data_IF_181189500430
#
_entry.id   IF_181189500430
#
_cell.length_a   1.000
_cell.length_b   1.000
_cell.length_c   1.000
_cell.angle_alpha   90.00
_cell.angle_beta   90.00
_cell.angle_gamma   90.00
#
_symmetry.space_group_name_H-M   'P 1'
#
loop_
_entity.id
_entity.type
_entity.pdbx_description
1 polymer ?
#
# COMPACT_ATOMS: atom_id res chain seq x y z
N UNK A 1 -20.07 0.71 -2.62
CA UNK A 1 -18.81 2.22 -2.24
C UNK A 1 -17.67 1.39 -3.08
N UNK A 2 -17.55 0.00 -2.84
CA UNK A 2 -16.16 -0.64 -4.12
C UNK A 2 -16.24 -0.08 -5.02
N UNK A 3 -17.13 0.20 -6.36
CA UNK A 3 -17.31 0.82 -7.94
C UNK A 3 -16.62 1.95 -7.50
N UNK A 4 -17.28 3.02 -7.12
CA UNK A 4 -16.77 4.38 -7.08
C UNK A 4 -15.53 4.26 -6.63
N UNK A 5 -14.88 3.96 -5.63
CA UNK A 5 -13.70 3.68 -4.80
C UNK A 5 -12.96 3.14 -5.91
N UNK A 6 -12.90 1.97 -6.83
CA UNK A 6 -12.36 1.98 -8.35
C UNK A 6 -12.11 2.54 -9.27
N UNK A 7 -13.57 3.47 -9.51
CA UNK A 7 -13.10 4.73 -10.47
C UNK A 7 -12.54 5.75 -10.17
N UNK A 8 -12.07 5.83 -8.83
CA UNK A 8 -11.32 7.17 -8.77
C UNK A 8 -9.70 6.46 -9.08
N UNK A 9 -9.67 5.19 -8.72
CA UNK A 9 -8.00 4.99 -8.64
C UNK A 9 -7.47 5.02 -9.41
N UNK A 10 -8.74 4.06 -10.83
CA UNK A 10 -7.99 4.47 -12.38
C UNK A 10 -8.85 5.50 -13.22
N UNK A 11 -8.89 6.46 -12.25
CA UNK A 11 -9.70 7.31 -13.01
C UNK A 11 -8.39 8.22 -13.52
N UNK A 12 -8.53 8.88 -15.25
CA UNK A 12 -7.69 9.99 -15.89
C UNK A 12 -7.39 10.94 -14.93
N UNK A 13 -7.48 11.31 -13.52
CA UNK A 13 -6.78 12.30 -13.05
C UNK A 13 -5.76 13.13 -12.83
N UNK A 14 -5.16 14.39 -13.09
CA UNK A 14 -4.01 15.12 -12.64
C UNK A 14 -3.55 14.63 -11.61
N UNK A 15 -2.14 14.63 -11.26
CA UNK A 15 -1.48 14.72 -9.69
C UNK A 15 -2.07 15.62 -8.79
N UNK A 16 -2.38 16.82 -9.43
CA UNK A 16 -3.24 17.95 -8.23
C UNK A 16 -4.31 17.48 -7.90
N UNK A 17 -5.50 17.21 -8.72
CA UNK A 17 -6.62 16.74 -8.33
C UNK A 17 -6.75 15.32 -7.73
N UNK A 18 -5.40 14.70 -7.99
CA UNK A 18 -5.50 13.16 -6.86
C UNK A 18 -4.99 13.73 -5.78
N UNK A 19 -4.14 14.84 -5.15
CA UNK A 19 -3.45 14.82 -3.78
C UNK A 19 -4.07 16.13 -3.00
N UNK A 20 -5.03 16.86 -3.83
CA UNK A 20 -5.43 17.58 -3.32
C UNK A 20 -7.05 17.37 -2.51
N UNK A 21 -7.87 16.01 -3.65
CA UNK A 21 -9.16 15.80 -3.45
C UNK A 21 -9.19 14.37 -3.32
N UNK A 22 -8.90 13.65 -4.34
CA UNK A 22 -9.11 12.28 -4.74
C UNK A 22 -9.01 11.05 -3.55
N UNK A 23 -7.85 11.34 -2.85
CA UNK A 23 -6.91 10.68 -2.34
C UNK A 23 -8.02 10.62 -1.05
N UNK A 24 -8.15 11.73 -0.23
CA UNK A 24 -8.80 12.27 1.21
C UNK A 24 -10.51 11.55 0.91
N UNK A 25 -10.93 11.60 -0.29
CA UNK A 25 -12.62 10.84 -0.88
C UNK A 25 -12.00 8.93 -0.49
N UNK A 26 -11.10 8.62 -1.24
CA UNK A 26 -11.00 7.22 -1.64
C UNK A 26 -10.51 6.49 -0.07
N UNK A 27 -10.02 7.09 1.09
CA UNK A 27 -9.18 7.26 2.04
C UNK A 27 -11.10 6.81 2.73
N UNK A 28 -11.94 7.73 2.63
CA UNK A 28 -12.80 7.83 3.04
C UNK A 28 -14.10 6.46 2.64
N UNK A 29 -14.10 6.27 1.52
CA UNK A 29 -14.35 5.03 0.58
C UNK A 29 -14.18 3.84 1.64
N UNK A 30 -12.80 3.79 1.89
CA UNK A 30 -12.44 2.42 2.45
C UNK A 30 -12.75 2.59 3.95
N UNK A 31 -12.47 3.22 4.46
CA UNK A 31 -13.10 3.44 5.90
C UNK A 31 -14.72 2.72 6.18
N UNK A 32 -15.35 2.73 5.69
CA UNK A 32 -16.88 2.38 5.12
C UNK A 32 -17.13 1.17 4.38
N UNK A 33 -15.87 0.25 3.92
CA UNK A 33 -16.33 -0.84 3.30
C UNK A 33 -16.36 -1.82 4.27
N UNK A 34 -17.52 -3.04 3.56
CA UNK A 34 -17.77 -3.87 4.10
C UNK A 34 -16.49 -5.28 3.94
N UNK A 35 -16.66 -6.26 4.72
CA UNK A 35 -16.13 -7.45 4.75
C UNK A 35 -15.98 -7.95 3.08
N UNK A 36 -17.07 -7.66 2.92
CA UNK A 36 -17.31 -8.74 1.06
C UNK A 36 -16.95 -7.32 0.25
N UNK A 37 -16.65 -6.62 0.28
CA UNK A 37 -15.97 -5.17 -0.52
C UNK A 37 -14.80 -5.02 -0.49
N UNK A 38 -13.63 -5.48 0.98
CA UNK A 38 -12.03 -6.19 1.06
C UNK A 38 -12.26 -7.17 0.28
N UNK A 39 -13.04 -8.43 0.60
CA UNK A 39 -12.35 -9.39 -0.24
C UNK A 39 -12.74 -9.39 -1.88
N UNK A 40 -13.27 -8.54 -2.44
CA UNK A 40 -13.68 -8.32 -3.83
C UNK A 40 -12.64 -7.25 -4.03
N UNK A 41 -11.72 -6.28 -3.21
CA UNK A 41 -11.17 -5.46 -3.68
C UNK A 41 -9.45 -6.65 -4.02
N UNK A 42 -8.84 -7.18 -2.69
CA UNK A 42 -8.32 -8.17 -2.78
C UNK A 42 -8.46 -9.04 -3.50
N UNK A 43 -9.44 -9.68 -4.04
CA UNK A 43 -9.23 -10.68 -5.69
C UNK A 43 -8.92 -10.03 -6.95
N UNK A 44 -8.93 -8.66 -7.01
CA UNK A 44 -9.22 -7.61 -7.98
C UNK A 44 -7.82 -7.06 -8.55
N UNK A 45 -7.18 -6.47 -6.98
CA UNK A 45 -6.23 -5.43 -7.61
C UNK A 45 -4.95 -6.02 -8.19
N UNK A 46 -4.37 -7.07 -8.25
CA UNK A 46 -3.36 -8.16 -8.93
C UNK A 46 -3.41 -6.91 -9.83
N UNK A 47 -5.04 -7.34 -10.93
CA UNK A 47 -5.26 -6.92 -12.40
C UNK A 47 -5.41 -5.67 -12.67
N UNK A 48 -5.11 -5.01 -11.69
CA UNK A 48 -5.25 -2.94 -12.18
C UNK A 48 -3.64 -3.06 -12.36
N UNK A 49 -3.43 -1.79 -13.69
CA UNK A 49 -2.30 -1.46 -14.24
C UNK A 49 -1.81 -1.01 -12.95
N UNK A 50 -0.20 -0.48 -13.20
CA UNK A 50 0.37 0.09 -11.90
C UNK A 50 0.29 1.37 -11.39
N UNK A 51 -0.33 2.37 -12.13
CA UNK A 51 -0.84 3.96 -11.40
C UNK A 51 -2.04 3.59 -10.60
N UNK A 52 -3.56 2.46 -10.79
CA UNK A 52 -3.96 2.19 -10.25
C UNK A 52 -3.67 1.29 -8.91
N UNK A 53 -2.90 0.56 -8.80
CA UNK A 53 -2.05 -0.12 -7.49
C UNK A 53 -1.36 0.94 -6.42
N UNK A 54 -0.54 2.20 -7.75
CA UNK A 54 -0.04 2.95 -6.66
C UNK A 54 -1.12 3.93 -5.68
N UNK A 55 -1.65 4.34 -6.61
CA UNK A 55 -3.03 5.20 -6.17
C UNK A 55 -3.36 4.74 -4.80
N UNK A 56 -4.31 2.59 -4.90
CA UNK A 56 -4.59 1.90 -3.79
C UNK A 56 -3.44 1.87 -2.87
N UNK A 57 -2.43 1.70 -3.36
CA UNK A 57 -1.35 1.64 -1.88
C UNK A 57 -1.03 3.10 -1.32
N UNK A 58 -1.08 4.16 -1.75
CA UNK A 58 -1.57 5.78 -1.49
C UNK A 58 -2.90 5.77 -0.19
N UNK A 59 -3.94 5.40 -0.84
CA UNK A 59 -5.25 5.35 -0.04
C UNK A 59 -5.22 4.15 1.17
N UNK A 60 -4.54 3.44 1.16
CA UNK A 60 -4.18 2.31 2.22
C UNK A 60 -3.64 3.06 3.56
N UNK A 61 -2.78 3.92 3.17
CA UNK A 61 -1.69 4.34 4.74
C UNK A 61 -2.03 4.70 5.61
N UNK A 62 -3.64 5.87 5.53
CA UNK A 62 -4.26 6.06 7.10
C UNK A 62 -5.18 5.23 7.56
N UNK A 63 -5.71 3.88 6.25
CA UNK A 63 -6.50 3.40 6.78
C UNK A 63 -6.22 2.19 8.25
N UNK A 64 -4.99 1.46 8.38
CA UNK A 64 -4.69 0.77 8.96
C UNK A 64 -5.21 -0.16 9.57
N UNK A 65 -6.37 -0.98 9.02
CA UNK A 65 -6.99 -2.55 9.52
C UNK A 65 -6.49 -3.43 8.74
N UNK A 66 -6.27 -4.62 9.41
CA UNK A 66 -6.07 -6.05 8.65
C UNK A 66 -6.40 -6.22 7.31
N UNK A 67 -7.41 -5.76 6.45
CA UNK A 67 -7.33 -5.45 4.76
C UNK A 67 -6.75 -4.94 4.51
N UNK A 68 -6.32 -3.59 4.60
CA UNK A 68 -5.10 -3.17 3.77
C UNK A 68 -3.84 -2.99 4.43
N UNK A 69 -3.60 -3.50 5.39
CA UNK A 69 -2.15 -4.53 5.70
C UNK A 69 -1.96 -5.63 4.84
N UNK A 70 -2.80 -5.98 4.58
CA UNK A 70 -2.77 -7.88 3.75
C UNK A 70 -2.91 -6.82 2.08
N UNK A 71 -3.60 -6.28 1.84
CA UNK A 71 -3.42 -5.65 0.12
C UNK A 71 -2.03 -5.13 -0.03
N UNK A 72 -1.48 -4.12 1.20
CA UNK A 72 -0.12 -3.69 0.62
C UNK A 72 1.10 -4.70 1.15
N UNK A 73 1.21 -5.81 1.61
CA UNK A 73 1.95 -6.69 1.83
C UNK A 73 1.74 -7.78 0.48
N UNK A 74 0.62 -8.14 -0.34
CA UNK A 74 0.36 -8.83 -1.59
C UNK A 74 1.16 -7.63 -2.87
N UNK A 75 0.73 -6.20 -2.57
CA UNK A 75 1.59 -5.88 -3.46
C UNK A 75 2.82 -5.24 -3.80
N UNK A 76 3.63 -5.63 -2.66
CA UNK A 76 5.19 -5.45 -2.14
C UNK A 76 5.70 -6.70 -2.74
N UNK A 77 5.37 -7.45 -3.61
CA UNK A 77 5.72 -8.73 -4.52
C UNK A 77 5.59 -8.54 -5.65
N UNK A 78 5.42 -6.96 -5.96
CA UNK A 78 5.75 -6.21 -7.52
C UNK A 78 7.01 -6.22 -7.95
N UNK A 79 7.06 -6.07 -9.19
CA UNK A 79 9.06 -5.86 -9.38
C UNK A 79 8.94 -4.32 -9.90
N UNK A 80 7.73 -3.83 -10.11
CA UNK A 80 7.78 -2.43 -9.86
C UNK A 80 8.28 -1.46 -8.84
N UNK A 81 9.30 -0.99 -8.78
CA UNK A 81 9.92 -0.27 -7.91
C UNK A 81 8.86 1.11 -7.21
N UNK A 82 8.39 1.65 -7.93
CA UNK A 82 7.58 3.09 -8.00
C UNK A 82 6.47 2.05 -6.52
N UNK A 83 5.67 1.45 -7.02
CA UNK A 83 4.70 0.55 -6.61
C UNK A 83 4.83 0.14 -4.88
N UNK A 84 6.60 -0.61 -4.82
CA UNK A 84 7.06 -1.51 -3.66
C UNK A 84 7.60 -0.01 -2.99
N UNK A 85 8.25 1.41 -3.51
CA UNK A 85 8.59 2.16 -2.37
C UNK A 85 6.91 2.69 -2.08
N UNK A 86 6.00 2.66 -2.92
CA UNK A 86 4.87 3.10 -2.04
C UNK A 86 4.47 2.68 -0.99
N UNK A 87 4.47 1.26 -1.31
CA UNK A 87 3.61 0.15 -0.46
C UNK A 87 4.44 -0.06 0.74
N UNK A 88 6.09 0.23 0.94
CA UNK A 88 6.74 0.23 1.94
C UNK A 88 6.37 1.37 2.80
N UNK A 89 6.17 2.69 2.18
CA UNK A 89 5.84 4.04 2.25
C UNK A 89 4.57 3.39 3.41
N UNK A 90 3.65 3.15 2.71
CA UNK A 90 2.13 3.42 3.13
C UNK A 90 2.31 2.20 4.76
N UNK A 91 3.00 1.53 4.58
CA UNK A 91 2.92 0.70 5.90
C UNK A 91 3.94 0.89 7.18
N UNK A 92 4.63 1.97 6.76
CA UNK A 92 4.95 2.78 7.80
C UNK A 92 4.74 2.88 8.82
N UNK A 93 3.89 3.15 9.32
CA UNK A 93 2.72 2.90 10.26
C UNK A 93 1.66 2.20 10.76
N UNK A 94 1.83 0.99 10.04
CA UNK A 94 0.81 -0.46 10.10
C UNK A 94 1.27 -1.13 11.33
N UNK A 95 0.21 -1.74 12.13
CA UNK A 95 0.77 -2.41 12.93
C UNK A 95 0.91 -4.14 12.53
N UNK A 96 2.14 -3.96 12.51
CA UNK A 96 2.80 -4.88 12.63
C UNK A 96 2.45 -6.61 13.36
N UNK A 97 2.22 -6.22 14.32
CA UNK A 97 1.41 -7.23 15.18
C UNK A 97 0.09 -7.98 14.40
N UNK A 98 -0.15 -7.50 13.16
CA UNK A 98 -1.38 -8.39 12.28
C UNK A 98 -0.74 -9.04 11.39
N UNK A 99 1.15 -9.26 11.48
CA UNK A 99 1.82 -10.48 10.82
C UNK A 99 2.18 -11.56 10.75
N UNK A 100 2.25 -12.40 9.84
CA UNK A 100 2.98 -13.95 10.26
C UNK A 100 4.47 -13.74 10.01
N UNK A 101 5.29 -14.41 11.00
CA UNK A 101 6.42 -14.01 10.67
C UNK A 101 6.82 -14.36 9.39
N UNK A 102 6.41 -15.13 8.56
CA UNK A 102 7.00 -15.68 7.35
C UNK A 102 6.13 -14.31 6.52
N UNK A 103 5.12 -13.33 6.49
CA UNK A 103 4.77 -12.05 6.23
C UNK A 103 5.90 -10.99 6.32
N UNK A 104 6.43 -10.86 7.42
CA UNK A 104 7.18 -9.68 8.25
C UNK A 104 8.73 -9.96 7.17
N UNK A 105 9.12 -11.12 7.38
CA UNK A 105 10.14 -11.92 6.25
C UNK A 105 10.16 -11.38 4.63
N UNK A 106 8.90 -11.88 4.33
CA UNK A 106 8.87 -11.49 3.08
C UNK A 106 9.05 -10.12 2.63
N UNK A 107 8.09 -9.51 3.15
CA UNK A 107 8.03 -7.59 2.73
C UNK A 107 9.38 -7.49 3.01
N UNK A 108 10.26 -7.84 4.65
CA UNK A 108 11.84 -7.22 4.45
C UNK A 108 12.48 -7.19 3.54
N UNK A 109 12.41 -8.39 2.91
CA UNK A 109 12.96 -9.53 1.73
C UNK A 109 12.96 -7.92 0.54
N UNK A 110 11.63 -8.02 0.35
CA UNK A 110 10.88 -7.31 -0.59
C UNK A 110 11.83 -5.57 -0.90
N UNK A 111 11.12 -5.33 0.16
CA UNK A 111 11.81 -3.68 0.77
C UNK A 111 13.35 -3.59 0.73
N UNK A 112 14.56 -4.20 0.57
CA UNK A 112 15.32 -4.66 0.41
C UNK A 112 15.96 -4.61 -0.91
N UNK A 113 15.24 -5.46 -1.85
CA UNK A 113 15.21 -4.84 -3.08
C UNK A 113 15.84 -3.24 -3.85
N UNK A 114 14.71 -2.92 -3.44
CA UNK A 114 14.65 -1.13 -3.93
C UNK A 114 15.84 0.03 -3.36
N UNK A 115 16.20 -0.86 -2.50
CA UNK A 115 17.66 -0.04 -1.55
C UNK A 115 18.54 0.67 -2.91
N UNK A 116 19.01 -0.38 -3.70
CA UNK A 116 19.88 0.19 -4.45
C UNK A 116 19.28 1.46 -5.44
N UNK A 117 18.00 1.64 -5.82
CA UNK A 117 17.61 2.11 -6.59
C UNK A 117 17.13 3.36 -6.34
N UNK A 118 16.27 3.44 -4.83
CA UNK A 118 16.00 4.70 -4.98
C UNK A 118 17.03 5.97 -4.42
N UNK A 119 16.36 7.08 -4.51
CA UNK A 119 17.07 8.18 -3.56
C UNK A 119 17.51 8.40 -2.16
N UNK A 120 18.41 8.98 -1.75
CA UNK A 120 19.05 8.78 -0.26
C UNK A 120 17.64 8.77 1.03
N UNK A 121 16.67 9.81 0.50
CA UNK A 121 15.42 10.75 1.07
C UNK A 121 14.49 8.63 1.30
N UNK A 122 14.27 8.17 0.00
CA UNK A 122 13.56 7.03 0.16
C UNK A 122 14.77 5.98 1.10
N UNK A 123 15.75 6.13 0.56
CA UNK A 123 16.42 5.07 1.38
C UNK A 123 15.97 5.01 3.09
N UNK A 124 16.08 6.24 3.48
CA UNK A 124 15.85 6.49 4.80
C UNK A 124 14.41 6.11 5.33
N UNK A 125 13.57 5.95 4.78
CA UNK A 125 11.94 5.65 4.89
C UNK A 125 12.11 3.82 4.92
N UNK A 126 12.68 3.09 3.66
CA UNK A 126 12.74 1.55 4.02
C UNK A 126 13.66 1.34 5.11
N UNK A 127 14.74 1.46 5.34
CA UNK A 127 15.85 1.29 6.78
C UNK A 127 14.91 1.68 8.37
N UNK A 128 14.00 2.95 7.59
CA UNK A 128 13.22 3.26 9.12
C UNK A 128 12.02 2.08 9.37
N UNK A 129 11.28 1.83 8.04
CA UNK A 129 10.53 0.79 8.20
C UNK A 129 11.19 -0.61 8.36
N UNK A 130 12.35 -1.05 7.87
CA UNK A 130 13.10 -2.45 8.24
C UNK A 130 13.53 -2.17 9.64
N UNK A 131 14.14 -1.25 10.51
CA UNK A 131 13.88 -1.34 11.62
C UNK A 131 12.91 -1.78 12.78
N UNK A 132 11.26 -1.04 12.09
CA UNK A 132 10.43 -0.82 12.91
C UNK A 132 9.62 -2.80 12.70
N UNK A 133 9.72 -3.63 11.72
CA UNK A 133 9.35 -4.31 11.53
C UNK A 133 10.57 -5.56 12.11
N UNK A 134 11.65 -5.54 12.49
CA UNK A 134 12.27 -6.36 13.49
C UNK A 134 12.53 -6.21 14.58
N UNK A 135 12.17 -5.07 15.07
CA UNK A 135 11.87 -4.75 16.38
C UNK A 135 10.48 -5.60 17.38
N UNK A 136 9.63 -5.61 15.93
CA UNK A 136 8.32 -6.12 16.50
C UNK A 136 7.92 -7.58 15.83
N UNK A 137 9.08 -8.72 16.06
CA UNK A 137 9.42 -9.84 16.65
C UNK A 137 8.79 -10.23 17.61
#
# INVERSE_FOLDING_TARGET
MLNEFEEYIKGNFSDDYWYDDALFLCEDFLKHFSDLEWTLLISKMQNYDIQSQVRLAECLADVNNKYSVKILIILTQTENSNLLITCIDSLRDANFSLLTVEEKHNVSINAKKVLISCSEMEKKVIRNFLNKIQSSQ
#
